data_IF_129941016323
#
_entry.id   IF_129941016323
#
_cell.length_a   1.000
_cell.length_b   1.000
_cell.length_c   1.000
_cell.angle_alpha   90.00
_cell.angle_beta   90.00
_cell.angle_gamma   90.00
#
_symmetry.space_group_name_H-M   'P 1'
#
loop_
_entity.id
_entity.type
_entity.pdbx_description
1 polymer ?
#
# COMPACT_ATOMS: atom_id res chain seq x y z
N UNK A 1 -35.30 -19.89 -2.68
CA UNK A 1 -34.78 -19.28 -2.02
C UNK A 1 -33.77 -20.40 -0.95
N UNK A 2 -32.61 -21.35 -1.57
CA UNK A 2 -32.34 -22.45 -1.13
C UNK A 2 -30.42 -21.84 -0.43
N UNK A 3 -30.32 -21.30 0.46
CA UNK A 3 -29.28 -21.17 1.21
C UNK A 3 -28.97 -20.03 1.43
N UNK A 4 -29.48 -18.58 1.26
CA UNK A 4 -29.59 -17.35 2.01
C UNK A 4 -29.73 -17.17 2.87
N UNK A 5 -30.94 -18.00 3.83
CA UNK A 5 -31.51 -17.97 4.64
C UNK A 5 -31.19 -18.96 6.15
N UNK A 6 -29.95 -19.76 5.56
CA UNK A 6 -28.89 -20.29 6.13
C UNK A 6 -27.39 -19.89 6.69
N UNK A 7 -27.36 -18.14 5.91
CA UNK A 7 -26.12 -17.25 6.58
C UNK A 7 -26.70 -16.82 7.62
N UNK A 8 -25.61 -16.48 8.47
CA UNK A 8 -26.16 -15.24 9.46
C UNK A 8 -26.28 -13.51 8.95
N UNK A 9 -26.77 -13.27 9.62
CA UNK A 9 -27.34 -11.86 9.56
C UNK A 9 -26.28 -11.02 9.28
N UNK A 10 -25.01 -10.68 9.56
CA UNK A 10 -23.92 -10.06 8.67
C UNK A 10 -23.54 -10.41 7.68
N UNK A 11 -23.62 -11.53 7.43
CA UNK A 11 -23.19 -12.14 5.97
C UNK A 11 -24.32 -11.63 4.93
N UNK A 12 -25.48 -11.62 5.15
CA UNK A 12 -26.62 -11.59 4.38
C UNK A 12 -26.46 -9.93 3.86
N UNK A 13 -26.55 -9.19 5.07
CA UNK A 13 -26.34 -7.34 5.32
C UNK A 13 -25.24 -7.38 4.04
N UNK A 14 -23.94 -7.89 3.56
CA UNK A 14 -22.83 -7.81 3.04
C UNK A 14 -23.18 -7.96 1.60
N UNK A 15 -23.87 -9.69 1.62
CA UNK A 15 -24.37 -9.70 0.17
C UNK A 15 -25.35 -9.35 -0.28
N UNK A 16 -26.58 -8.62 0.47
CA UNK A 16 -27.22 -7.87 -0.02
C UNK A 16 -27.63 -7.25 -1.70
N UNK A 17 -26.85 -6.25 -1.78
CA UNK A 17 -26.46 -6.13 -2.96
C UNK A 17 -25.97 -7.02 -4.23
N UNK A 18 -25.25 -7.90 -3.91
CA UNK A 18 -24.98 -9.31 -5.29
C UNK A 18 -25.57 -10.08 -5.04
N UNK A 19 -27.48 -10.05 -4.52
CA UNK A 19 -27.91 -11.16 -4.20
C UNK A 19 -28.12 -12.21 -5.51
N UNK A 20 -28.33 -11.22 -6.85
CA UNK A 20 -28.26 -11.92 -7.82
C UNK A 20 -26.99 -12.71 -8.50
N UNK A 21 -26.02 -12.44 -8.17
CA UNK A 21 -25.25 -12.85 -8.31
C UNK A 21 -25.03 -14.15 -7.71
N UNK A 22 -25.20 -14.36 -5.78
CA UNK A 22 -25.52 -15.34 -5.10
C UNK A 22 -26.04 -16.47 -5.44
N UNK A 23 -27.76 -16.24 -6.23
CA UNK A 23 -28.32 -17.18 -6.61
C UNK A 23 -27.74 -17.43 -8.09
N UNK A 24 -27.36 -16.91 -8.81
CA UNK A 24 -26.10 -17.80 -9.76
C UNK A 24 -25.55 -18.93 -9.54
N UNK A 25 -24.50 -18.39 -8.70
CA UNK A 25 -23.16 -19.33 -7.92
C UNK A 25 -24.09 -20.48 -7.26
N UNK A 26 -25.05 -20.29 -6.25
CA UNK A 26 -25.34 -21.40 -5.95
C UNK A 26 -26.00 -22.63 -7.02
N UNK A 27 -26.54 -22.35 -7.91
CA UNK A 27 -26.53 -23.39 -8.93
C UNK A 27 -26.00 -24.30 -9.21
N UNK A 28 -24.49 -23.71 -8.92
CA UNK A 28 -23.11 -24.47 -9.29
C UNK A 28 -22.29 -24.65 -8.16
N UNK A 29 -23.39 -24.48 -7.30
CA UNK A 29 -22.36 -25.39 -6.07
C UNK A 29 -22.29 -26.96 -5.61
N UNK A 30 -21.42 -27.32 -5.59
CA UNK A 30 -21.10 -28.80 -6.19
C UNK A 30 -21.81 -29.29 -4.73
N UNK A 31 -22.64 -30.65 -4.83
CA UNK A 31 -23.44 -31.51 -4.20
C UNK A 31 -22.12 -31.92 -3.22
N UNK A 32 -20.97 -32.22 -3.62
CA UNK A 32 -19.99 -32.96 -2.65
C UNK A 32 -19.04 -32.29 -3.03
N UNK A 33 -18.15 -31.87 -1.59
CA UNK A 33 -16.68 -31.82 -2.02
C UNK A 33 -16.29 -30.83 -3.15
N UNK A 34 -16.43 -29.35 -2.59
CA UNK A 34 -15.60 -28.36 -3.39
C UNK A 34 -14.12 -28.34 -3.33
N UNK A 35 -13.90 -28.84 -4.05
CA UNK A 35 -12.52 -28.62 -4.79
C UNK A 35 -11.29 -27.89 -4.05
N UNK A 36 -11.41 -26.80 -3.49
CA UNK A 36 -10.04 -25.74 -3.13
C UNK A 36 -10.49 -26.08 -1.69
N UNK A 37 -11.60 -26.57 -1.13
CA UNK A 37 -11.69 -27.22 0.40
C UNK A 37 -11.09 -28.33 0.31
N UNK A 38 -10.39 -29.04 -0.22
CA UNK A 38 -10.32 -30.33 -0.30
C UNK A 38 -8.35 -30.33 0.33
N UNK A 39 -7.68 -31.25 1.14
CA UNK A 39 -6.62 -31.21 1.83
C UNK A 39 -6.13 -31.05 0.86
N UNK A 40 -5.31 -31.86 -0.37
CA UNK A 40 -4.46 -31.24 -1.34
C UNK A 40 -4.48 -30.48 -2.22
N UNK A 41 -5.19 -29.59 -2.00
CA UNK A 41 -5.57 -28.38 -2.87
C UNK A 41 -4.94 -27.08 -1.38
N UNK A 42 -5.29 -27.98 -0.56
CA UNK A 42 -4.79 -26.67 0.76
C UNK A 42 -3.80 -26.46 0.78
N UNK A 43 -3.25 -28.24 1.11
CA UNK A 43 -1.48 -28.38 1.56
C UNK A 43 -0.54 -27.94 0.22
N UNK A 44 -1.06 -28.15 -1.76
CA UNK A 44 -0.38 -27.61 -2.54
C UNK A 44 -0.20 -26.18 -2.78
N UNK A 45 -1.59 -25.46 -2.10
CA UNK A 45 -1.53 -23.88 -2.20
C UNK A 45 -0.46 -23.57 -0.93
N UNK A 46 -0.58 -23.74 0.05
CA UNK A 46 -0.17 -22.89 0.98
C UNK A 46 1.51 -23.24 0.85
N UNK A 47 1.46 -24.60 0.21
CA UNK A 47 3.46 -25.11 0.20
C UNK A 47 3.87 -23.92 -1.11
N UNK A 48 3.06 -23.52 -2.06
CA UNK A 48 3.26 -22.57 -2.97
C UNK A 48 3.69 -20.79 -2.55
N UNK A 49 2.61 -20.73 -1.43
CA UNK A 49 3.15 -19.65 -0.87
C UNK A 49 3.78 -19.47 0.22
N UNK A 50 4.30 -20.31 0.34
CA UNK A 50 5.44 -20.62 1.77
C UNK A 50 5.29 -21.00 3.23
N UNK A 51 3.95 -21.02 3.21
CA UNK A 51 2.90 -21.74 4.95
C UNK A 51 3.58 -22.48 5.28
N UNK A 52 4.06 -22.61 6.47
CA UNK A 52 4.92 -23.71 7.54
C UNK A 52 3.62 -24.40 7.20
N UNK A 53 4.24 -26.18 7.18
CA UNK A 53 3.98 -27.22 7.52
C UNK A 53 2.53 -27.52 8.85
N UNK A 54 2.47 -26.89 9.80
CA UNK A 54 1.55 -26.82 10.91
C UNK A 54 0.56 -26.05 10.78
N UNK A 55 0.84 -24.90 10.07
CA UNK A 55 -0.15 -23.62 9.56
C UNK A 55 -1.01 -24.38 8.56
N UNK A 56 -0.11 -25.22 7.59
CA UNK A 56 -1.44 -25.97 6.40
C UNK A 56 -1.79 -27.12 6.89
N UNK A 57 -1.71 -27.78 7.58
CA UNK A 57 -2.43 -28.63 8.62
C UNK A 57 -3.78 -27.92 9.34
N UNK A 58 -3.41 -27.03 9.82
CA UNK A 58 -4.05 -26.30 10.49
C UNK A 58 -4.88 -25.51 9.56
N UNK A 59 -5.27 -25.21 8.24
CA UNK A 59 -6.07 -24.59 7.31
C UNK A 59 -6.78 -25.50 6.54
N UNK A 60 -6.12 -26.80 6.71
CA UNK A 60 -7.19 -28.19 6.25
C UNK A 60 -7.79 -28.95 7.35
N UNK A 61 -8.07 -28.42 8.24
CA UNK A 61 -9.11 -28.64 9.62
C UNK A 61 -9.98 -27.58 8.99
N UNK A 62 -9.53 -26.51 9.05
CA UNK A 62 -10.56 -25.75 9.05
C UNK A 62 -11.45 -25.29 7.80
N UNK A 63 -10.77 -26.08 6.75
CA UNK A 63 -11.24 -25.89 5.22
C UNK A 63 -12.44 -27.31 5.25
N UNK A 64 -11.91 -28.25 6.65
CA UNK A 64 -12.89 -29.71 6.87
C UNK A 64 -14.69 -28.46 7.10
N UNK A 65 -14.35 -27.44 8.23
CA UNK A 65 -15.74 -27.38 9.10
C UNK A 65 -15.77 -26.50 8.55
N UNK A 66 -15.59 -25.50 7.25
CA UNK A 66 -16.91 -24.68 6.56
C UNK A 66 -16.94 -25.68 5.22
N UNK A 67 -16.06 -26.96 4.80
CA UNK A 67 -17.20 -27.64 4.05
C UNK A 67 -18.17 -28.48 4.58
N UNK A 68 -18.29 -28.64 6.35
CA UNK A 68 -19.11 -29.50 6.99
C UNK A 68 -20.43 -28.39 7.28
N UNK A 69 -20.34 -27.15 7.61
CA UNK A 69 -21.08 -26.20 7.75
C UNK A 69 -22.01 -25.34 6.44
N UNK A 70 -23.29 -25.43 6.13
CA UNK A 70 -24.03 -25.30 5.04
C UNK A 70 -24.07 -23.53 4.72
N UNK A 71 -23.77 -22.73 5.57
CA UNK A 71 -23.91 -20.97 5.23
C UNK A 71 -21.85 -21.17 5.00
N UNK A 72 -20.71 -20.85 5.78
CA UNK A 72 -20.08 -21.30 5.26
C UNK A 72 -19.33 -21.36 4.08
N UNK A 73 -19.96 -23.10 3.62
CA UNK A 73 -19.88 -23.05 2.64
C UNK A 73 -20.49 -22.37 1.33
N UNK A 74 -21.42 -21.71 1.27
CA UNK A 74 -22.13 -21.58 0.44
C UNK A 74 -21.43 -19.98 0.23
N UNK A 75 -21.09 -19.60 0.83
CA UNK A 75 -20.21 -18.31 1.55
C UNK A 75 -19.05 -18.28 1.08
N UNK A 76 -17.88 -18.90 1.16
CA UNK A 76 -16.89 -19.53 0.41
C UNK A 76 -16.77 -19.99 -0.77
N UNK A 77 -17.94 -20.91 -1.60
CA UNK A 77 -18.53 -20.74 -2.98
C UNK A 77 -18.54 -19.37 -3.38
N UNK A 78 -19.68 -18.72 -2.99
CA UNK A 78 -19.97 -17.64 -3.95
C UNK A 78 -18.47 -16.34 -4.00
N UNK A 79 -17.39 -16.07 -2.61
CA UNK A 79 -16.54 -15.41 -2.35
C UNK A 79 -15.22 -15.74 -3.69
N UNK A 80 -15.40 -17.37 -4.13
CA UNK A 80 -14.41 -17.88 -4.96
C UNK A 80 -14.71 -17.49 -6.02
N UNK A 81 -16.45 -17.74 -6.62
CA UNK A 81 -16.79 -17.21 -7.99
C UNK A 81 -17.19 -15.71 -8.33
N UNK A 82 -16.80 -15.19 -6.98
CA UNK A 82 -16.93 -13.62 -6.84
C UNK A 82 -15.29 -13.12 -6.93
N UNK A 83 -14.12 -13.62 -6.72
CA UNK A 83 -12.76 -12.93 -6.56
C UNK A 83 -12.69 -13.81 -8.22
N UNK A 84 -12.49 -15.40 -8.38
CA UNK A 84 -11.52 -15.78 -9.16
C UNK A 84 -12.29 -16.16 -10.37
N UNK A 85 -13.57 -16.50 -10.31
CA UNK A 85 -14.21 -16.55 -11.83
C UNK A 85 -14.95 -15.63 -12.15
N UNK A 86 -15.92 -14.88 -11.95
CA UNK A 86 -16.69 -13.74 -12.56
C UNK A 86 -15.73 -12.20 -12.23
N UNK A 87 -14.95 -12.88 -11.16
CA UNK A 87 -14.30 -11.16 -11.11
C UNK A 87 -15.44 -9.96 -10.88
N UNK A 88 -15.59 -9.94 -9.94
CA UNK A 88 -16.81 -8.51 -9.69
C UNK A 88 -16.26 -7.84 -8.49
N UNK A 89 -16.22 -6.77 -9.35
CA UNK A 89 -15.49 -5.87 -8.64
C UNK A 89 -15.63 -5.25 -7.58
N UNK A 90 -16.88 -5.02 -6.76
CA UNK A 90 -17.78 -4.70 -5.42
C UNK A 90 -17.50 -5.43 -4.97
N UNK A 91 -17.48 -6.81 -4.93
CA UNK A 91 -16.95 -7.79 -3.82
C UNK A 91 -15.95 -7.59 -3.43
N UNK A 92 -14.57 -7.14 -4.18
CA UNK A 92 -13.03 -6.83 -3.32
C UNK A 92 -13.16 -5.74 -2.36
N UNK A 93 -14.32 -4.85 -2.51
CA UNK A 93 -14.15 -3.64 -1.55
C UNK A 93 -15.08 -3.92 -0.74
N UNK A 94 -15.98 -4.79 -0.35
CA UNK A 94 -16.77 -4.85 0.53
C UNK A 94 -15.92 -5.03 1.75
N UNK A 95 -16.92 -4.68 3.11
CA UNK A 95 -16.00 -5.25 4.25
C UNK A 95 -17.07 -6.67 4.94
N UNK A 96 -16.58 -7.57 4.37
CA UNK A 96 -17.27 -8.92 4.90
C UNK A 96 -16.83 -9.46 6.30
N UNK A 97 -17.43 -10.14 6.82
CA UNK A 97 -17.75 -9.94 8.39
C UNK A 97 -16.39 -11.63 8.65
N UNK A 98 -16.52 -11.43 9.89
CA UNK A 98 -15.40 -12.44 10.40
C UNK A 98 -16.00 -13.77 11.04
N UNK A 99 -16.05 -14.76 10.25
CA UNK A 99 -16.96 -16.29 10.68
C UNK A 99 -16.12 -16.48 12.30
N UNK A 100 -16.67 -15.55 13.15
CA UNK A 100 -16.33 -15.81 14.53
C UNK A 100 -16.95 -17.03 15.31
N UNK A 101 -18.45 -16.84 14.80
CA UNK A 101 -19.33 -18.23 15.92
C UNK A 101 -19.17 -19.06 15.47
N UNK A 102 -18.78 -19.67 14.42
CA UNK A 102 -18.58 -20.86 13.72
C UNK A 102 -16.75 -21.58 13.67
N UNK A 103 -16.06 -20.56 13.78
CA UNK A 103 -14.49 -20.87 13.80
C UNK A 103 -13.70 -20.17 14.33
N UNK A 104 -14.71 -19.85 15.34
CA UNK A 104 -13.82 -19.05 17.08
C UNK A 104 -12.13 -18.93 16.36
N UNK A 105 -11.54 -19.18 17.47
CA UNK A 105 -10.25 -18.72 17.55
C UNK A 105 -9.32 -18.65 15.90
N UNK A 106 -10.05 -19.69 14.85
CA UNK A 106 -10.03 -19.88 13.52
C UNK A 106 -10.35 -19.15 12.73
N UNK A 107 -10.86 -18.14 13.32
CA UNK A 107 -12.22 -17.14 12.33
C UNK A 107 -11.45 -16.75 11.11
N UNK A 108 -10.30 -16.19 11.07
CA UNK A 108 -8.87 -15.12 10.10
C UNK A 108 -8.74 -16.34 9.14
N UNK A 109 -8.40 -17.76 9.33
CA UNK A 109 -8.47 -18.43 8.09
C UNK A 109 -9.08 -18.63 7.05
N UNK A 110 -10.77 -18.00 7.53
CA UNK A 110 -11.61 -18.41 6.44
C UNK A 110 -10.84 -17.40 5.16
N UNK A 111 -10.47 -16.64 5.04
CA UNK A 111 -10.39 -15.80 4.13
C UNK A 111 -8.91 -15.85 3.47
N UNK A 112 -8.04 -17.02 4.66
CA UNK A 112 -6.64 -17.33 3.95
C UNK A 112 -6.88 -18.27 3.16
N UNK A 113 -8.41 -19.13 3.21
CA UNK A 113 -8.46 -20.21 2.13
C UNK A 113 -9.14 -19.84 1.05
N UNK A 114 -10.41 -18.83 0.99
CA UNK A 114 -10.65 -18.11 0.17
C UNK A 114 -9.46 -17.36 -1.04
N UNK A 115 -8.78 -16.84 -0.27
CA UNK A 115 -7.81 -16.65 -0.98
C UNK A 115 -6.54 -17.55 -2.19
N UNK A 116 -6.15 -18.44 -0.82
CA UNK A 116 -5.54 -19.84 -1.62
C UNK A 116 -6.67 -20.40 -2.90
N UNK A 117 -7.77 -20.20 -2.58
CA UNK A 117 -8.48 -20.72 -3.66
C UNK A 117 -8.05 -19.94 -5.28
N UNK A 118 -7.53 -18.68 -5.26
CA UNK A 118 -6.86 -17.65 -6.54
C UNK A 118 -5.87 -18.62 -6.52
N UNK A 119 -5.00 -18.71 -6.11
CA UNK A 119 -3.12 -19.81 -6.21
C UNK A 119 -3.53 -20.34 -7.74
N UNK A 120 -4.22 -21.47 -8.17
CA UNK A 120 -4.05 -21.69 -9.56
C UNK A 120 -4.04 -20.61 -10.95
N UNK A 121 -5.18 -19.42 -10.43
CA UNK A 121 -4.66 -18.43 -11.30
C UNK A 121 -3.53 -17.73 -11.44
N UNK A 122 -3.24 -17.43 -10.60
CA UNK A 122 -1.92 -16.69 -9.86
C UNK A 122 -1.19 -17.38 -11.11
N UNK A 123 -0.88 -18.78 -10.27
CA UNK A 123 0.34 -19.54 -11.18
C UNK A 123 0.43 -19.21 -12.67
N UNK A 124 -1.04 -19.52 -13.03
CA UNK A 124 -1.14 -18.92 -14.71
C UNK A 124 -0.32 -17.97 -15.17
N UNK A 125 -0.92 -16.74 -14.40
CA UNK A 125 -0.56 -15.44 -14.89
C UNK A 125 0.96 -15.70 -14.83
N UNK A 126 2.14 -15.74 -13.75
CA UNK A 126 2.86 -16.09 -13.79
C UNK A 126 3.73 -16.75 -14.47
N UNK A 127 2.86 -17.89 -14.97
CA UNK A 127 3.76 -18.68 -15.94
C UNK A 127 4.15 -17.73 -17.33
N UNK A 128 2.57 -17.31 -17.39
CA UNK A 128 2.66 -16.58 -18.84
C UNK A 128 3.47 -15.20 -19.04
N UNK A 129 3.59 -14.68 -17.98
CA UNK A 129 4.89 -13.38 -17.61
C UNK A 129 5.69 -13.79 -18.03
N UNK A 130 6.44 -14.95 -17.47
CA UNK A 130 7.63 -15.76 -17.43
C UNK A 130 8.32 -15.11 -16.15
N UNK A 131 7.61 -14.89 -14.72
CA UNK A 131 8.36 -14.59 -14.13
C UNK A 131 9.60 -15.10 -12.93
N UNK A 132 10.40 -14.26 -12.38
CA UNK A 132 11.52 -15.23 -11.97
C UNK A 132 11.02 -15.75 -10.62
N UNK A 133 11.57 -17.25 -10.24
CA UNK A 133 10.89 -18.01 -8.88
C UNK A 133 11.16 -17.42 -8.07
N UNK A 134 12.49 -16.88 -7.66
CA UNK A 134 12.69 -15.74 -6.66
C UNK A 134 11.92 -14.50 -6.58
N UNK A 135 10.99 -13.80 -7.23
CA UNK A 135 10.11 -12.85 -7.18
C UNK A 135 8.64 -13.03 -6.85
N UNK A 136 8.31 -14.35 -7.58
CA UNK A 136 7.12 -15.05 -6.93
C UNK A 136 7.12 -15.42 -5.47
N UNK A 137 7.96 -15.97 -4.94
CA UNK A 137 8.54 -16.94 -3.77
C UNK A 137 8.28 -15.74 -2.49
N UNK A 138 8.76 -14.96 -2.90
CA UNK A 138 9.38 -13.50 -2.26
C UNK A 138 7.88 -12.49 -2.22
N UNK A 139 7.06 -12.51 -3.16
CA UNK A 139 5.78 -11.77 -3.44
C UNK A 139 4.65 -12.24 -2.43
N UNK A 140 4.97 -13.72 -3.18
CA UNK A 140 3.39 -14.50 -2.48
C UNK A 140 3.89 -14.81 -1.06
N UNK A 141 4.87 -14.74 -0.37
CA UNK A 141 5.19 -15.11 0.92
C UNK A 141 4.64 -13.60 1.91
N UNK A 142 4.21 -12.75 1.51
CA UNK A 142 3.32 -11.69 1.79
C UNK A 142 2.03 -12.20 2.65
N UNK A 143 1.23 -13.29 2.11
CA UNK A 143 0.13 -13.81 2.88
C UNK A 143 0.79 -14.42 4.13
N UNK A 144 1.61 -14.84 4.48
CA UNK A 144 2.69 -15.57 5.63
C UNK A 144 2.53 -14.71 6.76
N UNK A 145 3.25 -13.61 6.07
CA UNK A 145 3.18 -12.29 6.97
C UNK A 145 2.25 -11.46 7.74
N UNK A 146 1.31 -11.12 6.63
CA UNK A 146 0.32 -10.90 7.02
C UNK A 146 -0.82 -11.46 7.98
N UNK A 147 -1.22 -12.73 7.83
CA UNK A 147 -1.46 -13.62 8.55
C UNK A 147 -1.23 -13.97 10.23
N UNK A 148 0.65 -13.95 10.18
CA UNK A 148 1.08 -14.11 11.43
C UNK A 148 1.11 -12.81 12.58
N UNK A 149 1.96 -12.72 13.42
CA UNK A 149 1.99 -11.94 14.45
C UNK A 149 2.35 -10.24 14.34
N UNK A 150 2.50 -10.16 13.04
CA UNK A 150 2.85 -8.86 12.56
C UNK A 150 1.80 -8.17 11.81
N UNK A 151 0.74 -9.18 11.54
CA UNK A 151 -0.47 -8.71 10.40
C UNK A 151 -1.92 -8.44 11.51
N UNK A 152 -2.58 -7.45 10.73
CA UNK A 152 -3.39 -6.65 11.58
C UNK A 152 -4.58 -7.43 12.61
N UNK A 153 -5.00 -8.68 11.72
CA UNK A 153 -5.77 -9.68 12.43
C UNK A 153 -5.46 -10.13 13.91
N UNK A 154 -3.86 -10.76 13.41
CA UNK A 154 -3.31 -11.02 14.86
C UNK A 154 -3.06 -10.20 16.30
N UNK A 155 -2.84 -9.20 15.58
CA UNK A 155 -2.83 -8.10 17.04
C UNK A 155 -4.49 -7.76 17.26
N UNK A 156 -5.38 -8.27 16.32
CA UNK A 156 -6.48 -7.83 17.65
C UNK A 156 -7.26 -8.51 17.93
N UNK A 157 -7.06 -9.89 17.03
CA UNK A 157 -7.90 -11.61 17.95
C UNK A 157 -6.81 -12.47 18.18
N UNK A 158 -5.38 -12.34 18.52
CA UNK A 158 -4.32 -12.83 19.18
C UNK A 158 -4.29 -13.89 18.64
N UNK A 159 -4.68 -14.59 17.66
CA UNK A 159 -4.87 -15.43 16.50
C UNK A 159 -4.32 -15.62 15.00
N UNK A 160 -3.45 -16.29 14.05
CA UNK A 160 -3.76 -16.39 13.02
C UNK A 160 -4.67 -16.25 12.06
N UNK A 161 -4.32 -15.40 10.88
CA UNK A 161 -5.33 -14.96 10.25
C UNK A 161 -5.49 -13.91 9.30
N UNK A 162 -6.50 -13.47 8.32
CA UNK A 162 -6.50 -12.32 7.78
C UNK A 162 -8.11 -11.49 8.04
N UNK A 163 -8.17 -10.64 7.74
CA UNK A 163 -9.40 -9.95 8.03
C UNK A 163 -10.23 -9.36 6.38
N UNK A 164 -10.97 -9.10 5.84
CA UNK A 164 -11.63 -8.83 4.71
C UNK A 164 -10.76 -7.53 4.08
N UNK A 165 -10.18 -6.80 4.57
CA UNK A 165 -9.22 -5.59 4.59
C UNK A 165 -7.96 -6.25 3.78
N UNK A 166 -7.34 -7.00 4.60
CA UNK A 166 -5.86 -7.54 4.23
C UNK A 166 -6.35 -8.36 3.54
N UNK A 167 -7.77 -9.47 3.36
CA UNK A 167 -7.98 -9.73 1.51
C UNK A 167 -7.50 -8.99 1.01
N UNK A 168 -8.78 -7.38 0.57
CA UNK A 168 -8.55 -6.72 -0.43
C UNK A 168 -6.78 -6.03 -0.98
N UNK A 169 -6.31 -6.11 0.40
CA UNK A 169 -4.56 -5.77 -0.11
C UNK A 169 -4.06 -6.49 -0.51
N UNK A 170 -4.18 -7.89 -0.79
CA UNK A 170 -3.48 -9.26 -0.95
C UNK A 170 -4.23 -9.50 -2.38
N UNK A 171 -4.95 -9.08 -2.66
CA UNK A 171 -5.87 -9.28 -4.04
C UNK A 171 -5.00 -8.81 -4.72
N UNK A 172 -4.08 -7.48 -4.65
CA UNK A 172 -3.58 -6.64 -5.59
C UNK A 172 -2.10 -7.90 -6.40
N UNK A 173 -1.24 -8.83 -4.91
CA UNK A 173 -0.47 -9.60 -5.74
C UNK A 173 -1.69 -10.59 -6.48
N UNK A 174 -2.33 -11.49 -6.02
CA UNK A 174 -3.08 -12.52 -6.70
C UNK A 174 -4.10 -12.02 -7.75
N UNK A 175 -4.14 -10.75 -8.19
CA UNK A 175 -4.26 -9.77 -9.76
C UNK A 175 -2.32 -9.67 -10.56
N UNK A 176 -1.48 -9.88 -9.09
CA UNK A 176 -0.34 -9.75 -10.23
C UNK A 176 -0.25 -8.26 -10.44
N UNK A 177 -0.35 -7.37 -9.70
CA UNK A 177 -0.39 -5.79 -9.81
C UNK A 177 0.64 -5.38 -8.57
N UNK A 178 1.26 -6.39 -8.60
CA UNK A 178 2.02 -5.89 -6.97
C UNK A 178 2.60 -7.10 -6.96
N UNK A 179 4.68 -6.74 -6.68
CA UNK A 179 5.45 -7.54 -6.79
C UNK A 179 6.19 -6.93 -5.45
N UNK A 180 7.06 -8.44 -4.73
CA UNK A 180 8.33 -7.54 -3.86
C UNK A 180 9.56 -8.00 -4.51
N UNK A 181 9.99 -7.03 -4.73
CA UNK A 181 11.56 -6.92 -5.33
C UNK A 181 12.63 -6.45 -3.75
N UNK A 182 13.05 -7.19 -3.46
CA UNK A 182 14.22 -6.60 -2.44
C UNK A 182 13.45 -6.51 -1.59
N UNK A 183 13.74 -4.90 -0.64
CA UNK A 183 13.18 -4.79 0.64
C UNK A 183 11.54 -4.36 -0.06
N UNK A 184 11.02 -3.86 -0.88
CA UNK A 184 10.15 -3.33 -1.22
C UNK A 184 8.89 -3.66 -2.10
N UNK A 185 7.78 -2.98 -2.32
CA UNK A 185 7.28 -3.83 -3.09
C UNK A 185 6.51 -2.64 -3.60
N UNK A 186 5.98 -3.28 -5.31
CA UNK A 186 6.11 -2.26 -6.09
C UNK A 186 5.04 -2.76 -7.44
N UNK A 187 4.61 -1.77 -7.63
CA UNK A 187 3.07 -1.75 -8.75
C UNK A 187 2.99 -0.50 -9.56
N UNK A 188 2.79 -0.79 -10.80
CA UNK A 188 2.52 0.42 -11.64
C UNK A 188 1.05 0.98 -11.43
N UNK A 189 1.46 2.69 -11.27
CA UNK A 189 0.55 3.27 -11.26
C UNK A 189 0.19 4.64 -11.69
N UNK A 190 -0.36 5.64 -11.17
CA UNK A 190 -0.23 7.02 -11.87
C UNK A 190 -0.31 8.08 -10.90
N UNK A 191 0.45 9.16 -11.11
CA UNK A 191 0.03 10.43 -10.16
C UNK A 191 -1.30 10.92 -9.47
N UNK A 192 -1.54 10.57 -8.45
CA UNK A 192 -2.88 11.51 -7.90
C UNK A 192 -3.26 13.01 -8.68
N UNK A 193 -2.36 13.83 -8.90
CA UNK A 193 -2.37 15.18 -9.16
C UNK A 193 -2.72 16.07 -7.77
N UNK A 194 -1.73 15.89 -6.66
CA UNK A 194 -1.28 16.91 -5.73
C UNK A 194 -0.16 17.83 -6.17
N UNK A 195 0.62 17.49 -6.85
CA UNK A 195 1.71 18.83 -7.37
C UNK A 195 1.84 18.45 -8.22
N UNK A 196 2.74 19.09 -9.43
CA UNK A 196 3.31 19.20 -11.13
C UNK A 196 4.89 19.75 -10.34
N UNK A 197 5.40 19.23 -11.27
CA UNK A 197 6.64 19.23 -11.12
C UNK A 197 7.39 19.44 -12.64
N UNK A 198 8.41 20.38 -12.20
CA UNK A 198 8.80 21.20 -13.44
C UNK A 198 10.30 21.07 -13.55
N UNK A 199 11.06 20.86 -14.51
CA UNK A 199 12.56 21.00 -14.94
C UNK A 199 13.09 22.06 -15.84
N UNK A 200 14.00 22.64 -15.35
CA UNK A 200 14.54 23.67 -16.07
C UNK A 200 15.53 23.09 -17.30
N UNK A 201 15.24 23.63 -18.40
CA UNK A 201 16.13 23.69 -19.62
C UNK A 201 17.14 23.24 -19.73
N UNK A 202 17.96 24.69 -18.48
CA UNK A 202 19.23 24.99 -18.45
C UNK A 202 20.21 24.36 -17.75
N UNK A 203 19.59 24.30 -16.27
CA UNK A 203 20.18 23.92 -15.26
C UNK A 203 19.93 22.31 -14.57
N UNK A 204 18.91 21.53 -15.22
CA UNK A 204 18.36 20.29 -15.01
C UNK A 204 17.47 20.19 -13.59
N UNK A 205 17.65 21.53 -12.51
CA UNK A 205 17.27 21.66 -11.47
C UNK A 205 15.62 21.22 -11.51
N UNK A 206 14.81 20.83 -10.72
CA UNK A 206 13.63 20.18 -10.67
C UNK A 206 12.57 20.85 -9.78
N UNK A 207 11.66 21.56 -9.89
CA UNK A 207 10.83 21.94 -9.20
C UNK A 207 9.51 21.23 -9.09
N UNK A 208 8.58 21.19 -7.73
CA UNK A 208 6.97 20.91 -7.56
C UNK A 208 6.78 22.21 -7.00
N UNK A 209 5.54 22.74 -7.54
CA UNK A 209 4.63 23.29 -7.52
C UNK A 209 3.13 22.76 -6.81
N UNK A 210 2.73 23.18 -5.70
CA UNK A 210 1.25 22.83 -5.35
C UNK A 210 0.07 22.67 -6.77
N UNK A 211 -0.97 22.05 -6.51
CA UNK A 211 -2.06 22.24 -7.13
C UNK A 211 -2.98 23.24 -6.63
N UNK A 212 -3.95 23.65 -7.66
CA UNK A 212 -4.78 24.14 -7.04
C UNK A 212 -5.63 23.94 -6.06
N UNK A 213 -5.95 25.28 -5.29
CA UNK A 213 -6.77 25.03 -3.93
C UNK A 213 -6.42 23.97 -2.68
N UNK A 214 -5.29 24.05 -2.79
CA UNK A 214 -4.97 23.21 -1.29
C UNK A 214 -4.59 24.62 -0.35
N UNK A 215 -5.19 23.99 0.94
CA UNK A 215 -4.93 24.70 2.35
C UNK A 215 -3.39 24.48 3.25
N UNK A 216 -2.47 25.20 3.28
CA UNK A 216 -1.78 24.57 3.99
C UNK A 216 -1.88 25.74 5.02
N UNK A 217 -0.98 25.13 6.43
CA UNK A 217 -0.63 25.29 7.62
C UNK A 217 0.56 26.48 7.13
N UNK A 218 0.30 27.65 8.43
CA UNK A 218 1.91 28.74 8.60
C UNK A 218 3.21 27.48 8.53
N UNK A 219 3.28 26.51 8.66
CA UNK A 219 4.50 25.63 8.92
C UNK A 219 4.92 25.01 7.07
N UNK A 220 3.82 25.30 6.47
CA UNK A 220 3.76 24.56 4.96
C UNK A 220 2.90 23.11 5.10
N UNK A 221 2.94 22.54 5.95
CA UNK A 221 2.19 21.38 5.92
C UNK A 221 0.60 21.48 5.86
N UNK A 222 -0.08 20.63 5.22
CA UNK A 222 -1.71 20.73 4.80
C UNK A 222 -2.25 21.07 5.79
N UNK A 223 -3.57 21.85 5.64
CA UNK A 223 -4.30 21.38 6.83
C UNK A 223 -5.10 20.69 6.98
N UNK A 224 -5.11 20.41 8.42
CA UNK A 224 -5.63 18.70 8.93
C UNK A 224 -4.21 17.88 9.18
N UNK A 225 -3.35 18.16 8.55
CA UNK A 225 -2.27 17.12 9.12
C UNK A 225 -2.05 17.08 10.72
N UNK A 226 -1.87 16.11 11.03
CA UNK A 226 -1.54 16.22 12.79
C UNK A 226 -2.85 16.59 13.44
N UNK A 227 -3.98 16.45 13.05
CA UNK A 227 -5.10 16.75 13.53
C UNK A 227 -5.63 18.32 13.54
N UNK A 228 -4.61 18.77 13.04
CA UNK A 228 -4.38 20.21 13.34
C UNK A 228 -5.18 21.08 12.07
N UNK A 229 -6.46 22.10 12.17
CA UNK A 229 -7.23 22.69 10.73
C UNK A 229 -7.39 24.01 11.49
N UNK A 230 -7.22 25.09 10.40
CA UNK A 230 -8.09 26.24 10.32
C UNK A 230 -7.23 27.08 11.52
N UNK A 231 -6.26 26.61 11.23
CA UNK A 231 -5.31 27.86 12.27
C UNK A 231 -4.88 29.52 11.43
N UNK A 232 -5.07 30.17 12.31
CA UNK A 232 -4.73 32.07 11.60
C UNK A 232 -3.28 31.87 11.11
N UNK A 233 -3.54 32.49 10.01
CA UNK A 233 -2.77 32.58 8.59
C UNK A 233 -2.46 31.25 7.65
N UNK A 234 -3.22 30.21 8.19
CA UNK A 234 -3.19 29.67 7.12
C UNK A 234 -3.51 29.72 5.75
N UNK A 235 -2.84 29.35 4.99
CA UNK A 235 -2.74 29.98 3.39
C UNK A 235 -3.38 28.86 2.52
N UNK A 236 -4.05 29.46 1.01
CA UNK A 236 -3.91 28.73 0.31
C UNK A 236 -3.61 28.47 -1.35
N UNK A 237 -2.80 28.01 -1.43
CA UNK A 237 -1.98 27.56 -2.83
C UNK A 237 -2.98 28.11 -4.18
N UNK A 238 -2.37 28.75 -5.25
CA UNK A 238 -2.77 28.82 -6.40
C UNK A 238 -1.75 28.13 -7.53
N UNK A 239 -2.39 27.78 -8.26
CA UNK A 239 -1.92 27.28 -9.87
C UNK A 239 -2.32 28.13 -11.18
N UNK A 240 -1.62 28.91 -11.49
CA UNK A 240 -1.81 29.79 -12.54
C UNK A 240 -0.92 29.09 -13.98
N UNK A 241 -1.34 28.71 -15.20
CA UNK A 241 -1.17 29.12 -16.05
C UNK A 241 -1.28 30.09 -17.14
N UNK A 242 -0.37 30.43 -18.15
CA UNK A 242 -0.60 31.55 -19.26
C UNK A 242 0.33 31.11 -20.53
N UNK A 243 0.13 31.46 -21.71
CA UNK A 243 0.97 31.56 -22.61
C UNK A 243 2.30 30.80 -22.58
N UNK A 244 2.99 31.81 -21.35
CA UNK A 244 4.05 32.08 -21.22
C UNK A 244 5.04 31.21 -20.43
N UNK A 245 4.41 31.26 -19.54
CA UNK A 245 4.53 31.23 -17.44
C UNK A 245 3.60 30.09 -16.90
N UNK A 246 4.35 29.75 -15.77
CA UNK A 246 3.47 28.86 -14.69
C UNK A 246 4.01 29.50 -13.08
N UNK A 247 2.44 29.82 -13.24
CA UNK A 247 2.60 30.75 -11.46
C UNK A 247 2.44 30.20 -10.35
N UNK A 248 2.68 29.32 -9.55
CA UNK A 248 2.51 29.02 -8.42
C UNK A 248 3.62 28.58 -6.99
N UNK A 249 2.71 28.13 -6.19
CA UNK A 249 3.62 27.56 -4.44
C UNK A 249 4.34 26.42 -4.64
N UNK A 250 5.45 26.67 -4.27
CA UNK A 250 6.57 26.00 -4.33
C UNK A 250 6.02 24.88 -3.39
N UNK A 251 6.58 23.75 -3.47
CA UNK A 251 6.69 22.30 -2.73
C UNK A 251 8.65 22.51 -2.57
N UNK A 252 8.97 22.62 -0.69
CA UNK A 252 10.41 22.61 -1.05
C UNK A 252 10.44 20.82 -1.23
N UNK A 253 12.51 20.27 -1.77
CA UNK A 253 11.83 19.05 -1.50
C UNK A 253 11.83 18.38 -0.05
N UNK A 254 11.68 19.30 1.26
CA UNK A 254 11.89 18.41 2.30
C UNK A 254 10.60 18.02 2.81
N UNK A 255 9.10 18.43 1.79
CA UNK A 255 8.18 17.92 2.39
C UNK A 255 7.15 19.23 2.96
N UNK A 256 7.43 20.73 2.73
CA UNK A 256 7.16 22.10 3.34
C UNK A 256 6.67 22.35 1.56
N UNK A 257 5.34 22.99 2.15
CA UNK A 257 4.93 24.28 1.16
C UNK A 257 5.46 25.34 1.04
N UNK A 258 5.96 25.97 0.59
CA UNK A 258 6.20 27.59 0.70
C UNK A 258 5.38 28.79 0.50
N UNK A 259 4.86 29.63 1.45
CA UNK A 259 4.01 30.76 0.99
C UNK A 259 4.81 32.23 0.19
N UNK A 260 5.21 31.46 -0.90
CA UNK A 260 5.69 32.78 -1.59
C UNK A 260 5.42 32.19 -2.94
N UNK A 261 4.86 33.08 -3.75
CA UNK A 261 4.42 32.56 -5.36
C UNK A 261 5.90 32.93 -6.47
N UNK A 262 6.18 31.25 -7.28
CA UNK A 262 7.23 32.23 -8.11
C UNK A 262 6.55 31.55 -9.35
N UNK A 263 7.42 31.98 -10.05
CA UNK A 263 7.25 31.97 -12.22
C UNK A 263 8.14 31.46 -12.31
N UNK A 264 7.56 30.27 -13.41
CA UNK A 264 8.53 29.58 -14.21
C UNK A 264 8.10 29.81 -15.61
N UNK A 265 8.92 30.47 -16.02
CA UNK A 265 8.91 30.76 -17.94
C UNK A 265 8.93 29.52 -18.53
N UNK A 266 7.72 28.81 -19.38
CA UNK A 266 7.52 28.23 -20.07
C UNK A 266 8.47 27.89 -21.27
N UNK A 267 9.61 28.84 -21.91
CA UNK A 267 10.92 28.62 -22.28
C UNK A 267 12.26 28.16 -21.43
N UNK A 268 11.84 28.22 -20.13
CA UNK A 268 13.08 27.79 -19.56
C UNK A 268 12.33 26.60 -18.54
N UNK A 269 11.51 26.42 -18.24
CA UNK A 269 10.84 25.38 -17.30
C UNK A 269 9.93 24.17 -17.90
N UNK A 270 9.37 23.13 -18.29
CA UNK A 270 8.94 22.23 -18.74
C UNK A 270 8.78 21.42 -17.65
N UNK A 271 7.11 21.23 -17.91
CA UNK A 271 6.40 20.36 -17.06
C UNK A 271 6.90 18.86 -17.35
N UNK A 272 7.48 18.08 -16.09
CA UNK A 272 8.11 16.91 -16.62
C UNK A 272 7.19 15.83 -15.64
N UNK A 273 6.35 16.02 -14.91
CA UNK A 273 5.63 15.21 -13.51
C UNK A 273 3.68 16.39 -13.34
N UNK A 274 3.36 15.68 -13.74
CA UNK A 274 1.53 15.93 -13.27
C UNK A 274 0.59 15.01 -13.22
N UNK A 275 -0.56 15.29 -12.95
CA UNK A 275 -1.57 14.13 -12.80
C UNK A 275 -1.95 13.00 -13.91
N UNK A 276 -1.66 11.90 -13.40
CA UNK A 276 -1.80 10.72 -14.86
C UNK A 276 -0.50 10.12 -15.02
N UNK A 277 0.31 11.21 -14.39
CA UNK A 277 1.99 10.53 -14.74
C UNK A 277 2.04 9.21 -14.45
N UNK A 278 2.38 8.20 -15.38
CA UNK A 278 3.05 6.99 -15.36
C UNK A 278 3.85 6.72 -13.73
N UNK A 279 3.69 5.97 -12.76
CA UNK A 279 4.42 5.91 -11.89
C UNK A 279 4.79 4.28 -11.16
N UNK A 280 5.69 3.89 -10.42
CA UNK A 280 5.57 2.74 -9.80
C UNK A 280 5.33 3.10 -8.56
N UNK A 281 4.23 2.65 -8.48
CA UNK A 281 4.07 2.75 -6.89
C UNK A 281 4.36 1.84 -5.80
N UNK A 282 4.84 2.37 -4.33
CA UNK A 282 6.15 1.66 -3.71
C UNK A 282 5.51 1.19 -2.36
N UNK A 283 5.76 0.30 -1.54
CA UNK A 283 5.26 0.08 -0.15
C UNK A 283 6.32 -0.51 0.21
N UNK A 284 6.17 -0.51 1.60
CA UNK A 284 7.22 -1.01 2.56
C UNK A 284 6.64 -1.87 3.46
N UNK A 285 6.81 -3.14 2.98
CA UNK A 285 6.15 -4.39 3.90
C UNK A 285 7.15 -4.27 5.06
N UNK A 286 6.03 -4.84 5.95
CA UNK A 286 6.58 -5.21 7.64
C UNK A 286 8.15 -6.54 7.28
N UNK A 287 9.17 -6.02 8.28
CA UNK A 287 10.78 -6.93 7.58
C UNK A 287 11.64 -5.65 8.44
N UNK A 288 12.98 -6.65 7.82
CA UNK A 288 13.84 -5.53 8.38
C UNK A 288 14.48 -4.62 8.51
N UNK A 289 15.06 -3.71 8.83
CA UNK A 289 15.08 -2.22 8.84
C UNK A 289 15.53 -1.94 7.17
N UNK A 290 15.25 -0.22 7.36
CA UNK A 290 15.64 -0.04 6.11
C UNK A 290 16.67 0.26 6.04
N UNK A 291 17.53 -0.68 5.77
CA UNK A 291 19.02 -0.15 5.39
C UNK A 291 19.20 0.35 4.11
N UNK A 292 20.36 1.37 4.38
CA UNK A 292 20.30 2.52 2.75
C UNK A 292 20.94 1.55 1.72
N UNK A 293 21.41 0.81 1.55
CA UNK A 293 22.04 0.72 0.62
C UNK A 293 21.02 -0.91 -0.31
N UNK A 294 19.86 -1.50 1.09
CA UNK A 294 19.64 -2.43 0.49
C UNK A 294 18.14 -1.88 -0.25
N UNK A 295 17.61 -0.46 0.46
CA UNK A 295 16.66 0.47 -0.33
C UNK A 295 16.85 0.92 -2.00
N UNK A 296 18.31 1.18 -1.84
CA UNK A 296 18.78 1.83 -3.45
C UNK A 296 18.92 0.12 -4.32
N UNK A 297 19.16 -0.40 -3.73
CA UNK A 297 19.51 -2.13 -5.04
C UNK A 297 17.76 -2.21 -4.86
N UNK A 298 16.60 -2.05 -4.04
CA UNK A 298 15.60 -3.09 -4.15
C UNK A 298 15.10 -1.89 -5.66
N UNK A 299 14.94 -0.30 -5.06
CA UNK A 299 14.49 0.87 -6.55
C UNK A 299 15.42 0.09 -7.79
N UNK A 300 16.56 0.05 -7.88
CA UNK A 300 17.59 -0.22 -8.68
C UNK A 300 16.80 -1.44 -9.79
N UNK A 301 16.59 -2.73 -8.62
CA UNK A 301 16.48 -3.94 -9.39
C UNK A 301 14.48 -3.85 -10.07
N UNK A 302 13.83 -2.70 -9.15
CA UNK A 302 12.28 -2.73 -9.52
C UNK A 302 12.40 -1.86 -10.87
N UNK A 303 13.30 -0.84 -11.12
CA UNK A 303 13.38 -0.49 -12.66
C UNK A 303 13.71 -1.62 -13.81
N UNK A 304 14.72 -2.40 -13.59
CA UNK A 304 15.27 -3.14 -14.12
C UNK A 304 14.06 -4.33 -14.58
N UNK A 305 13.02 -4.70 -13.62
CA UNK A 305 12.16 -5.68 -13.60
C UNK A 305 10.70 -5.37 -14.34
N UNK A 306 10.60 -3.76 -13.93
CA UNK A 306 9.18 -3.51 -14.93
C UNK A 306 9.52 -3.32 -16.28
N UNK A 307 11.18 -2.65 -16.36
CA UNK A 307 10.90 -2.61 -18.16
C UNK A 307 11.32 -3.80 -18.71
N UNK A 308 11.50 -4.77 -17.99
CA UNK A 308 11.88 -6.17 -18.55
C UNK A 308 10.78 -7.05 -18.36
N UNK A 309 9.83 -6.49 -18.04
CA UNK A 309 8.67 -7.42 -17.53
C UNK A 309 6.96 -6.96 -18.28
N UNK A 310 7.06 -5.65 -18.45
CA UNK A 310 6.37 -4.77 -19.24
C UNK A 310 6.84 -3.40 -19.55
N UNK A 311 7.23 -4.20 -20.03
CA UNK A 311 8.07 -3.24 -21.41
C UNK A 311 6.58 -1.78 -22.31
N UNK A 312 5.71 -2.28 -22.30
CA UNK A 312 4.33 -1.75 -22.86
C UNK A 312 3.77 -0.68 -22.03
N UNK A 313 3.77 -0.82 -20.49
CA UNK A 313 3.72 -0.17 -19.47
C UNK A 313 4.77 0.99 -19.21
N UNK A 314 5.20 2.34 -19.67
CA UNK A 314 6.43 3.14 -19.36
C UNK A 314 6.24 3.64 -17.76
N UNK A 315 6.99 4.14 -16.98
CA UNK A 315 7.00 5.00 -15.81
C UNK A 315 8.09 5.96 -16.04
N UNK A 316 7.73 6.76 -15.16
CA UNK A 316 8.51 8.29 -15.39
C UNK A 316 9.01 8.67 -13.86
N UNK A 317 8.37 7.85 -12.83
CA UNK A 317 8.94 8.25 -11.06
C UNK A 317 8.65 7.80 -10.71
N UNK A 318 9.38 6.99 -9.60
CA UNK A 318 8.82 6.49 -8.42
C UNK A 318 8.07 7.48 -7.30
N UNK A 319 6.90 6.72 -6.69
CA UNK A 319 5.81 7.48 -5.83
C UNK A 319 5.08 6.42 -4.80
N UNK A 320 5.10 7.34 -3.76
CA UNK A 320 4.32 7.00 -2.09
C UNK A 320 4.01 7.28 -1.41
N UNK A 321 3.34 7.28 -0.27
CA UNK A 321 2.91 8.01 0.74
C UNK A 321 2.82 7.09 1.81
N UNK A 322 3.33 7.91 3.12
CA UNK A 322 3.72 6.73 4.22
C UNK A 322 3.62 7.53 5.55
N UNK A 323 3.52 7.73 6.68
CA UNK A 323 3.87 7.83 7.87
C UNK A 323 5.32 8.19 8.09
N UNK A 324 6.37 7.16 7.43
CA UNK A 324 7.70 7.06 7.39
C UNK A 324 8.05 8.87 6.60
N UNK A 325 7.19 8.89 5.46
CA UNK A 325 7.71 10.55 4.63
C UNK A 325 7.43 11.81 5.54
N UNK A 326 6.81 11.72 6.84
CA UNK A 326 6.37 12.59 7.94
C UNK A 326 7.88 13.63 7.62
N UNK A 327 7.88 14.92 7.27
CA UNK A 327 8.68 15.89 6.80
C UNK A 327 9.53 16.39 8.27
N UNK A 328 9.01 16.61 9.21
CA UNK A 328 9.45 16.47 10.58
C UNK A 328 10.60 15.17 11.06
N UNK A 329 10.71 13.99 10.66
CA UNK A 329 11.62 13.32 10.86
C UNK A 329 13.22 14.11 10.97
N UNK A 330 13.49 14.42 9.98
CA UNK A 330 15.15 15.29 9.99
C UNK A 330 15.09 16.11 11.58
N UNK A 331 14.29 16.62 12.34
CA UNK A 331 14.29 17.52 13.32
C UNK A 331 14.55 16.76 14.69
N UNK A 332 13.58 15.49 14.25
CA UNK A 332 13.42 13.86 16.00
C UNK A 332 14.84 13.13 15.48
N UNK A 333 15.30 12.50 14.51
CA UNK A 333 15.81 11.58 13.96
C UNK A 333 17.60 12.12 14.03
N UNK A 334 18.40 11.44 14.07
CA UNK A 334 20.02 11.72 13.74
C UNK A 334 19.78 11.65 12.20
N UNK A 335 20.70 12.59 11.66
CA UNK A 335 20.94 13.16 10.45
C UNK A 335 21.51 11.60 9.81
N UNK A 336 22.32 10.73 10.17
CA UNK A 336 22.19 9.24 9.36
C UNK A 336 21.75 7.67 9.91
N UNK A 337 20.66 8.55 10.26
CA UNK A 337 19.50 7.58 10.45
C UNK A 337 18.89 7.37 9.29
N UNK A 338 18.88 5.95 8.78
CA UNK A 338 18.39 5.56 7.68
C UNK A 338 16.86 6.22 7.08
N UNK A 339 16.05 6.53 7.82
CA UNK A 339 14.73 7.27 7.60
C UNK A 339 15.50 8.44 6.78
N UNK A 340 16.23 9.36 7.22
CA UNK A 340 16.54 10.24 6.83
C UNK A 340 17.31 10.55 5.75
N UNK A 341 18.25 9.66 6.11
CA UNK A 341 19.33 9.46 4.73
C UNK A 341 17.92 9.55 3.38
N UNK A 342 17.17 8.29 3.74
CA UNK A 342 16.21 8.26 2.97
C UNK A 342 15.68 9.01 2.09
N UNK A 343 14.63 9.89 3.23
CA UNK A 343 14.44 10.98 2.86
C UNK A 343 14.92 12.45 2.19
N UNK A 344 16.13 12.12 2.01
CA UNK A 344 17.26 13.03 1.39
C UNK A 344 17.47 12.64 -0.18
N UNK A 345 16.91 11.46 -0.52
CA UNK A 345 17.37 10.94 -1.61
C UNK A 345 15.76 11.07 -2.74
N UNK A 346 14.65 11.42 -2.10
CA UNK A 346 13.44 12.10 -2.95
C UNK A 346 12.86 12.93 -2.53
N UNK A 347 11.78 13.61 -3.40
CA UNK A 347 11.50 14.66 -3.42
C UNK A 347 9.82 14.70 -2.56
N UNK A 348 10.38 15.03 -1.30
CA UNK A 348 9.00 14.80 -0.37
C UNK A 348 8.24 16.20 -0.48
N UNK A 349 6.68 15.97 -0.65
CA UNK A 349 5.56 16.88 -0.45
C UNK A 349 4.55 16.35 0.58
N UNK A 350 3.76 17.74 1.30
CA UNK A 350 2.68 17.33 2.48
C UNK A 350 1.56 16.39 1.51
N UNK A 351 1.13 15.52 2.52
CA UNK A 351 0.15 15.11 2.04
C UNK A 351 -1.02 14.86 3.11
N UNK A 352 -2.09 14.59 2.99
CA UNK A 352 -3.43 14.06 3.69
C UNK A 352 -3.33 12.64 4.31
N UNK A 353 -3.03 11.84 3.38
CA UNK A 353 -3.30 10.79 3.23
C UNK A 353 -2.39 9.79 4.58
N UNK A 354 -3.52 9.52 5.42
CA UNK A 354 -3.22 8.58 6.70
C UNK A 354 -2.16 9.53 7.30
N UNK A 355 -3.36 10.45 8.16
CA UNK A 355 -3.52 11.78 8.85
C UNK A 355 -2.54 10.50 10.25
N UNK A 356 -1.96 10.98 10.97
CA UNK A 356 -1.30 10.36 12.38
C UNK A 356 -1.73 9.10 12.95
N UNK A 357 -2.86 8.36 12.39
CA UNK A 357 -3.09 7.33 12.48
C UNK A 357 -2.82 6.11 12.05
N UNK A 358 -2.03 6.53 10.89
CA UNK A 358 -0.88 5.49 9.91
C UNK A 358 -0.18 5.25 10.66
N UNK A 359 0.97 5.98 11.46
CA UNK A 359 2.14 5.40 12.24
C UNK A 359 1.13 4.08 13.21
N UNK A 360 1.52 2.84 13.31
CA UNK A 360 1.70 1.91 14.17
C UNK A 360 1.41 2.31 15.73
N UNK A 361 0.56 1.68 16.08
CA UNK A 361 -0.03 1.88 17.42
C UNK A 361 1.32 1.99 18.44
N UNK A 362 1.99 0.68 18.23
CA UNK A 362 3.09 0.31 18.53
C UNK A 362 4.12 1.42 18.86
N UNK A 363 4.47 1.64 17.82
CA UNK A 363 5.57 2.95 17.47
C UNK A 363 5.50 4.15 17.97
N UNK A 364 3.83 4.13 18.05
CA UNK A 364 3.25 5.41 18.81
C UNK A 364 3.17 5.68 20.27
N UNK A 365 3.56 4.59 20.98
CA UNK A 365 3.13 4.07 22.79
C UNK A 365 4.30 3.65 23.08
N UNK A 366 6.03 3.49 22.59
CA UNK A 366 7.17 2.97 23.07
C UNK A 366 6.59 1.72 24.22
N UNK A 367 5.54 1.35 23.93
CA UNK A 367 5.31 -0.16 24.54
C UNK A 367 5.45 -1.11 24.35
N UNK A 368 6.68 -1.60 24.13
CA UNK A 368 7.58 -3.00 24.22
C UNK A 368 7.97 -2.80 25.01
N UNK A 369 8.89 -3.83 26.26
CA UNK A 369 10.11 -4.12 26.90
C UNK A 369 11.62 -3.97 26.64
N UNK A 370 11.48 -3.43 25.07
CA UNK A 370 13.01 -3.43 24.41
C UNK A 370 12.46 -2.25 23.00
N UNK A 371 12.15 -0.72 23.88
CA UNK A 371 12.03 0.09 22.57
C UNK A 371 13.44 0.23 22.11
N UNK A 372 13.23 0.48 20.75
CA UNK A 372 14.47 1.08 19.25
C UNK A 372 14.60 2.41 20.27
N UNK A 373 15.65 2.71 19.54
CA UNK A 373 16.08 4.62 19.58
C UNK A 373 15.03 5.12 19.46
N UNK A 374 14.69 4.65 18.21
CA UNK A 374 13.92 5.74 16.78
C UNK A 374 12.40 5.61 17.99
N UNK A 375 11.91 4.72 18.00
CA UNK A 375 10.43 4.30 19.07
C UNK A 375 10.42 5.16 20.64
N UNK A 376 12.41 5.22 21.00
CA UNK A 376 12.21 6.45 22.23
C UNK A 376 12.11 7.80 22.52
N UNK A 377 12.79 8.28 20.71
CA UNK A 377 12.46 9.87 19.96
C UNK A 377 11.12 9.70 20.18
N UNK A 378 10.72 9.23 18.86
CA UNK A 378 9.56 9.32 19.20
C UNK A 378 8.42 9.36 20.23
N UNK A 379 8.63 8.56 21.28
CA UNK A 379 7.83 8.78 22.35
C UNK A 379 8.04 10.27 22.91
N UNK A 380 9.50 10.47 23.34
CA UNK A 380 9.76 11.86 23.40
C UNK A 380 9.25 13.07 22.59
N UNK A 381 9.14 12.74 21.17
CA UNK A 381 8.33 13.55 20.98
C UNK A 381 6.98 14.29 20.69
N UNK A 382 6.11 13.03 20.90
CA UNK A 382 5.05 12.97 21.31
C UNK A 382 4.48 13.36 22.65
N UNK A 383 5.49 13.80 23.61
CA UNK A 383 5.46 13.80 25.15
C UNK A 383 5.91 15.04 25.30
N UNK A 384 6.47 15.79 24.37
CA UNK A 384 6.20 17.38 23.78
C UNK A 384 5.57 18.04 23.64
N UNK A 385 4.65 17.63 23.19
CA UNK A 385 3.27 18.03 22.44
C UNK A 385 3.59 17.71 20.66
N UNK A 386 4.47 17.52 20.47
CA UNK A 386 4.68 17.30 18.86
C UNK A 386 3.35 16.58 18.31
N UNK A 387 3.21 16.23 16.98
CA UNK A 387 2.46 15.96 16.28
C UNK A 387 2.88 14.95 14.95
N UNK A 388 2.17 13.41 14.56
CA UNK A 388 3.05 13.03 13.49
C UNK A 388 2.04 13.37 12.51
N UNK A 389 2.72 13.33 11.08
CA UNK A 389 1.72 13.77 9.77
C UNK A 389 2.37 12.36 8.87
N UNK A 390 1.75 12.73 7.60
CA UNK A 390 2.21 11.79 6.63
C UNK A 390 2.81 12.55 5.59
N UNK A 391 3.74 11.98 4.78
CA UNK A 391 4.30 12.47 3.99
C UNK A 391 4.10 11.98 1.81
N UNK A 392 3.85 12.51 1.04
CA UNK A 392 4.08 11.72 0.22
C UNK A 392 5.77 11.59 0.03
N UNK A 393 6.30 11.28 -1.79
CA UNK A 393 7.28 11.27 -2.16
C UNK A 393 7.34 11.13 -4.08
N UNK A 394 8.19 11.76 -4.40
CA UNK A 394 8.60 11.66 -6.15
C UNK A 394 9.86 11.33 -5.98
N UNK A 395 10.57 10.35 -6.82
CA UNK A 395 11.45 10.11 -7.47
C UNK A 395 11.79 9.76 -8.88
N UNK A 396 11.66 11.11 -9.34
CA UNK A 396 11.62 10.80 -11.22
C UNK A 396 13.10 9.95 -11.48
N UNK A 397 12.85 8.46 -12.43
CA UNK A 397 13.40 7.28 -12.59
C UNK A 397 14.90 8.15 -13.68
N UNK A 398 14.83 9.25 -13.98
CA UNK A 398 15.84 9.64 -14.62
C UNK A 398 17.04 10.37 -13.41
N UNK A 399 16.63 11.01 -12.18
CA UNK A 399 17.26 11.36 -11.40
C UNK A 399 17.55 10.20 -10.39
N UNK A 400 17.56 9.29 -10.97
CA UNK A 400 17.78 7.97 -10.24
C UNK A 400 19.63 7.34 -9.96
N UNK A 401 20.23 8.15 -9.39
CA UNK A 401 21.37 7.94 -8.52
C UNK A 401 21.52 7.71 -6.98
N UNK A 402 21.54 6.79 -6.47
CA UNK A 402 21.39 6.49 -4.95
C UNK A 402 22.16 6.85 -3.98
N UNK A 403 22.78 7.79 -3.52
CA UNK A 403 23.26 8.26 -2.31
C UNK A 403 23.53 9.97 -2.88
N UNK A 404 23.27 10.63 -4.42
CA UNK A 404 23.40 11.73 -4.82
C UNK A 404 22.75 13.02 -4.12
N UNK A 405 21.41 13.09 -3.46
CA UNK A 405 20.52 13.48 -3.09
C UNK A 405 20.26 15.00 -3.78
N UNK A 406 19.51 14.01 -4.92
CA UNK A 406 19.13 14.92 -6.38
C UNK A 406 18.60 16.18 -6.15
N UNK A 407 18.19 16.34 -4.88
CA UNK A 407 16.69 17.52 -5.26
C UNK A 407 17.14 18.16 -4.03
N UNK A 408 18.37 17.77 -3.12
CA UNK A 408 18.64 18.99 -2.19
C UNK A 408 19.67 19.44 -2.27
N UNK A 409 20.40 19.14 -3.08
CA UNK A 409 21.81 20.05 -3.48
C UNK A 409 21.34 20.93 -4.89
N UNK A 410 20.28 20.97 -5.25
CA UNK A 410 19.96 22.21 -6.68
C UNK A 410 19.77 23.25 -5.84
N UNK A 411 20.16 24.68 -6.52
CA UNK A 411 19.63 25.57 -6.07
C UNK A 411 18.34 26.04 -6.98
N UNK A 412 17.18 26.42 -5.75
CA UNK A 412 15.85 26.61 -5.38
C UNK A 412 15.87 27.95 -6.49
N UNK A 413 14.65 28.02 -6.55
CA UNK A 413 14.15 29.84 -7.78
C UNK A 413 13.49 30.64 -6.30
N UNK A 414 13.20 30.31 -5.26
CA UNK A 414 12.88 30.94 -4.14
C UNK A 414 13.60 31.62 -3.11
#
# INVERSE_FOLDING_TARGET
MRGFDTVDSPWQECMAPFIAVWHETQKDLPASGIRFLSSGFIERSARYCGIAQDMAEKLVRVARTIEEDPGLRSVAWFLHHGLWINRIHGIRMSEWPVPTETLKEDAGLFYVIVLLAGVPRLQGIYRRLGMPSGVVRDTVAELDRRMGESGSFFRTYGSPGIDAKTLGWLLMIWDAELYQIGRFQFGLSSHSGVIRAYRSTSTGSLVALSEDDRIFLPNGLNDGSGGISGLENSWTATLEGTENETMGYPISPSGFAVNKKIRLPKCEWVEVFSKGSPTLDFHIPAGPPMDFEVCGRSLQDAISFFRQFFPEKPFVAFESWSWILDPVFPDILPPDSNLVRFQREVYLYPCLRGSGDSMPAEVRRGEGGRATSMEKRFSEYLSSGGKFNSGGFFLMIEDFDWGSQPYHQQELPW
#
